data_IF_564907100621
#
_entry.id   IF_564907100621
#
_cell.length_a   1.000
_cell.length_b   1.000
_cell.length_c   1.000
_cell.angle_alpha   90.00
_cell.angle_beta   90.00
_cell.angle_gamma   90.00
#
_symmetry.space_group_name_H-M   'P 1'
#
loop_
_entity.id
_entity.type
_entity.pdbx_description
1 polymer ?
#
# COMPACT_ATOMS: atom_id res chain seq x y z
N UNK A 1 7.32 -0.63 -18.31
CA UNK A 1 7.22 -1.09 -16.87
C UNK A 1 7.87 -0.51 -15.53
N UNK A 2 7.38 0.66 -14.93
CA UNK A 2 8.51 0.84 -13.84
C UNK A 2 8.06 -0.58 -12.88
N UNK A 3 9.30 -0.65 -12.37
CA UNK A 3 9.05 -1.65 -11.49
C UNK A 3 8.46 -0.89 -9.73
N UNK A 4 8.04 -1.76 -9.01
CA UNK A 4 7.49 -1.28 -8.02
C UNK A 4 8.70 -1.65 -6.77
N UNK A 5 9.43 -0.38 -5.98
CA UNK A 5 10.10 -0.21 -4.90
C UNK A 5 9.20 -1.58 -3.48
N UNK A 6 9.58 -2.16 -2.99
CA UNK A 6 9.16 -2.79 -1.99
C UNK A 6 8.90 -1.84 -0.95
N UNK A 7 9.59 -0.83 -0.82
CA UNK A 7 9.75 0.37 0.74
C UNK A 7 7.85 0.43 0.75
N UNK A 8 7.47 0.55 2.49
CA UNK A 8 5.78 0.83 2.57
C UNK A 8 4.89 -0.27 1.88
N UNK A 9 5.45 -1.51 1.58
CA UNK A 9 4.62 -2.73 1.85
C UNK A 9 4.25 -3.30 3.31
N UNK A 10 3.04 -3.13 3.61
CA UNK A 10 2.31 -3.65 5.03
C UNK A 10 2.39 -4.92 5.08
N UNK A 11 2.70 -5.79 6.17
CA UNK A 11 2.22 -7.00 6.67
C UNK A 11 0.91 -6.49 7.43
N UNK A 12 -0.60 -7.25 7.07
CA UNK A 12 -1.36 -7.28 8.26
C UNK A 12 -2.65 -8.72 8.62
N UNK A 13 -2.64 -9.06 9.55
CA UNK A 13 -3.64 -9.74 10.28
C UNK A 13 -4.59 -9.52 10.59
N UNK A 14 -5.55 -10.39 10.60
CA UNK A 14 -7.23 -10.65 10.94
C UNK A 14 -7.16 -11.91 11.49
N UNK A 15 -8.87 -11.98 12.17
CA UNK A 15 -8.67 -13.22 12.29
C UNK A 15 -9.88 -13.71 12.09
N UNK A 16 -9.70 -15.36 11.51
CA UNK A 16 -10.79 -15.49 10.37
C UNK A 16 -12.63 -15.14 11.12
N UNK A 17 -12.48 -15.36 12.67
CA UNK A 17 -14.17 -14.46 12.73
C UNK A 17 -14.08 -13.04 12.66
N UNK A 18 -13.19 -12.51 12.06
CA UNK A 18 -13.36 -10.96 11.94
C UNK A 18 -12.51 -10.65 10.92
N UNK A 19 -13.25 -11.23 9.67
CA UNK A 19 -12.12 -11.31 8.48
C UNK A 19 -11.63 -9.80 7.84
N UNK A 20 -12.70 -8.98 8.20
CA UNK A 20 -12.09 -7.34 7.84
C UNK A 20 -11.72 -6.79 8.89
N UNK A 21 -11.57 -6.69 9.94
CA UNK A 21 -10.65 -6.18 10.99
C UNK A 21 -9.22 -6.25 11.06
N UNK A 22 -7.96 -5.48 10.01
CA UNK A 22 -6.89 -6.57 9.89
C UNK A 22 -6.16 -5.13 11.14
N UNK A 23 -4.95 -5.76 11.75
CA UNK A 23 -3.92 -5.35 12.47
C UNK A 23 -2.72 -5.76 11.91
N UNK A 24 -1.89 -4.11 11.21
CA UNK A 24 -1.14 -4.06 10.95
C UNK A 24 0.26 -4.63 11.95
N UNK A 25 1.19 -5.69 11.51
CA UNK A 25 2.57 -5.72 11.92
C UNK A 25 3.50 -5.24 11.47
N UNK A 26 3.61 -4.10 12.30
CA UNK A 26 4.91 -2.95 12.03
C UNK A 26 6.32 -3.64 11.68
N UNK A 27 7.06 -2.49 11.04
CA UNK A 27 8.30 -2.32 10.59
C UNK A 27 9.27 -3.97 9.76
N UNK A 28 7.90 -4.14 9.01
CA UNK A 28 8.38 -4.95 7.61
C UNK A 28 9.70 -4.48 6.75
N UNK A 29 11.38 -5.42 7.29
CA UNK A 29 12.34 -4.90 6.46
C UNK A 29 12.79 -5.20 5.07
N UNK A 30 11.77 -6.25 5.01
CA UNK A 30 12.07 -7.81 3.75
C UNK A 30 10.86 -8.68 4.04
N UNK A 31 9.98 -8.61 2.53
CA UNK A 31 9.27 -9.37 2.46
C UNK A 31 9.15 -10.63 1.36
N UNK A 32 9.32 -11.42 1.15
CA UNK A 32 9.06 -12.62 0.28
C UNK A 32 7.61 -12.83 0.08
N UNK A 33 7.24 -12.59 -0.97
CA UNK A 33 5.43 -12.90 -1.00
C UNK A 33 5.28 -14.32 -1.52
N UNK A 34 3.84 -14.38 -1.19
CA UNK A 34 3.26 -16.02 -1.85
C UNK A 34 3.99 -15.95 -3.52
N UNK A 35 4.77 -17.42 -3.76
CA UNK A 35 4.96 -17.52 -5.19
C UNK A 35 3.78 -18.82 -5.52
N UNK A 36 4.01 -19.54 -6.66
CA UNK A 36 3.78 -20.14 -7.23
C UNK A 36 4.90 -20.98 -7.72
N UNK A 37 4.44 -22.49 -7.89
CA UNK A 37 5.60 -23.16 -8.10
C UNK A 37 4.56 -24.46 -8.78
N UNK A 38 4.74 -25.14 -9.56
CA UNK A 38 4.37 -26.32 -10.40
C UNK A 38 5.61 -27.47 -10.26
N UNK A 39 4.58 -28.53 -9.95
CA UNK A 39 5.44 -29.80 -10.05
C UNK A 39 5.92 -30.07 -11.70
N UNK A 40 7.36 -30.92 -12.08
CA UNK A 40 7.31 -31.30 -12.72
C UNK A 40 7.06 -32.87 -12.97
N UNK A 41 6.31 -33.39 -13.80
CA UNK A 41 6.39 -34.78 -13.86
C UNK A 41 7.14 -35.18 -14.77
N UNK A 42 8.24 -36.01 -14.68
CA UNK A 42 9.00 -36.78 -15.76
C UNK A 42 7.69 -38.13 -16.75
N UNK A 43 7.85 -37.58 -17.49
CA UNK A 43 7.36 -38.57 -18.51
C UNK A 43 8.20 -39.60 -19.76
N UNK A 44 9.56 -39.35 -19.40
CA UNK A 44 10.20 -39.34 -20.12
C UNK A 44 10.19 -41.53 -20.70
N UNK A 45 10.01 -41.61 -21.81
CA UNK A 45 10.54 -43.03 -22.22
C UNK A 45 11.52 -44.12 -22.99
N UNK A 46 11.81 -45.09 -23.21
CA UNK A 46 13.20 -45.42 -24.24
C UNK A 46 12.29 -44.94 -25.51
N UNK A 47 11.06 -44.88 -25.45
CA UNK A 47 10.55 -44.33 -26.91
C UNK A 47 10.73 -42.65 -27.70
N UNK A 48 10.77 -41.86 -26.60
CA UNK A 48 10.88 -40.82 -26.69
C UNK A 48 11.71 -40.36 -27.70
N UNK A 49 11.34 -39.79 -28.97
CA UNK A 49 11.68 -39.43 -30.36
C UNK A 49 12.88 -38.52 -29.90
N UNK A 50 12.84 -37.38 -29.34
CA UNK A 50 13.64 -36.59 -29.38
C UNK A 50 15.21 -36.58 -28.41
N UNK A 51 15.52 -37.89 -27.37
CA UNK A 51 16.33 -37.95 -26.81
C UNK A 51 16.58 -36.93 -25.56
N UNK A 52 15.30 -36.13 -25.49
CA UNK A 52 15.47 -35.43 -24.48
C UNK A 52 13.88 -35.83 -23.59
N UNK A 53 14.19 -35.18 -22.31
CA UNK A 53 13.34 -35.14 -21.31
C UNK A 53 12.10 -34.69 -21.64
N UNK A 54 10.83 -35.46 -21.24
CA UNK A 54 9.87 -35.35 -21.59
C UNK A 54 8.96 -35.20 -19.92
N UNK A 55 8.64 -33.87 -20.22
CA UNK A 55 8.09 -33.65 -18.82
C UNK A 55 6.48 -32.86 -19.17
N UNK A 56 5.60 -33.45 -18.23
CA UNK A 56 4.54 -32.24 -18.01
C UNK A 56 3.82 -31.95 -16.86
N UNK A 57 3.16 -30.67 -16.64
CA UNK A 57 2.97 -30.21 -15.19
C UNK A 57 2.30 -30.96 -14.19
N UNK A 58 2.56 -31.09 -13.21
CA UNK A 58 2.23 -31.62 -11.99
C UNK A 58 0.89 -30.74 -11.32
N UNK A 59 0.94 -30.60 -10.13
CA UNK A 59 0.20 -30.17 -9.31
C UNK A 59 0.92 -28.35 -8.91
N UNK A 60 0.20 -27.73 -8.49
CA UNK A 60 0.69 -26.26 -8.61
C UNK A 60 0.81 -26.08 -6.69
N UNK A 61 1.77 -25.97 -6.32
CA UNK A 61 1.74 -25.36 -5.05
C UNK A 61 2.48 -23.91 -4.93
N UNK A 62 2.19 -23.69 -3.23
CA UNK A 62 2.50 -22.22 -3.10
C UNK A 62 3.81 -22.35 -2.44
N UNK A 63 4.87 -21.25 -2.65
CA UNK A 63 5.69 -21.68 -1.66
C UNK A 63 5.33 -19.83 -0.72
N UNK A 64 5.73 -20.40 0.67
CA UNK A 64 5.74 -19.61 1.72
C UNK A 64 6.34 -18.65 1.84
N UNK A 65 5.51 -17.43 2.33
CA UNK A 65 5.61 -16.22 2.24
C UNK A 65 6.73 -16.26 3.49
N UNK A 66 7.88 -15.47 3.10
CA UNK A 66 8.39 -14.97 4.23
C UNK A 66 9.13 -13.95 4.57
N UNK A 67 9.18 -13.54 5.91
CA UNK A 67 9.40 -11.64 6.30
C UNK A 67 10.58 -11.93 7.16
N UNK A 68 11.42 -10.69 7.26
CA UNK A 68 12.23 -9.90 8.37
C UNK A 68 11.82 -8.58 8.65
N UNK A 69 11.71 -8.58 9.96
CA UNK A 69 10.89 -7.71 10.33
C UNK A 69 11.99 -6.89 11.35
N UNK A 70 11.97 -5.44 11.54
CA UNK A 70 12.78 -4.75 12.63
C UNK A 70 12.34 -5.23 13.96
N UNK A 71 13.16 -6.09 14.67
CA UNK A 71 12.62 -6.85 16.15
C UNK A 71 13.29 -5.85 17.64
N UNK A 72 12.17 -5.82 18.24
CA UNK A 72 11.85 -4.76 19.75
C UNK A 72 11.52 -5.82 20.75
N UNK A 73 12.29 -6.60 21.46
CA UNK A 73 11.67 -7.71 22.60
C UNK A 73 10.23 -7.09 23.76
N UNK A 74 9.42 -7.22 23.98
CA UNK A 74 7.67 -7.18 24.14
C UNK A 74 7.49 -5.93 23.88
N UNK A 75 7.41 -5.88 22.52
CA UNK A 75 6.69 -4.35 21.96
C UNK A 75 5.53 -5.17 21.73
N UNK A 76 4.24 -4.50 21.11
CA UNK A 76 2.90 -5.17 20.65
C UNK A 76 2.64 -5.89 19.45
N UNK A 77 4.06 -6.10 18.54
CA UNK A 77 4.04 -6.66 17.42
C UNK A 77 4.75 -8.24 18.26
N UNK A 78 6.03 -8.09 18.26
CA UNK A 78 6.14 -9.23 18.77
C UNK A 78 5.38 -9.73 20.01
N UNK A 79 4.79 -9.61 20.71
CA UNK A 79 3.56 -9.90 21.43
C UNK A 79 2.62 -10.91 20.52
N UNK A 80 2.23 -10.44 19.62
CA UNK A 80 1.47 -10.46 18.82
C UNK A 80 1.85 -11.77 18.26
N UNK A 81 3.18 -11.79 17.41
CA UNK A 81 3.82 -12.78 16.27
C UNK A 81 3.98 -14.13 17.47
N UNK A 82 4.24 -13.86 18.79
CA UNK A 82 4.07 -15.34 19.71
C UNK A 82 3.24 -15.79 19.64
N UNK A 83 1.78 -14.91 20.03
CA UNK A 83 0.50 -15.32 20.07
C UNK A 83 -0.45 -15.84 18.91
N UNK A 84 0.22 -15.69 18.06
CA UNK A 84 -0.45 -16.84 16.34
C UNK A 84 0.64 -17.83 16.37
N UNK A 85 1.73 -18.41 16.59
CA UNK A 85 2.16 -19.37 15.99
C UNK A 85 1.29 -20.40 16.10
N UNK A 86 1.03 -21.01 15.59
CA UNK A 86 0.31 -22.15 14.87
C UNK A 86 -1.08 -22.17 14.73
N UNK A 87 -1.47 -20.77 15.18
CA UNK A 87 -2.99 -20.57 15.05
C UNK A 87 -3.63 -19.82 13.88
N UNK A 88 -4.59 -20.41 13.45
CA UNK A 88 -5.16 -19.70 11.73
C UNK A 88 -5.36 -18.25 11.95
N UNK A 89 -4.80 -17.73 11.05
CA UNK A 89 -4.82 -16.17 10.00
C UNK A 89 -5.46 -16.10 9.27
N UNK A 90 -5.75 -15.03 9.04
CA UNK A 90 -5.61 -14.65 7.62
C UNK A 90 -4.85 -13.33 7.38
N UNK A 91 -3.62 -13.46 6.67
CA UNK A 91 -2.29 -12.42 6.52
C UNK A 91 -3.33 -11.46 4.50
N UNK A 92 -2.90 -10.72 5.08
CA UNK A 92 -2.91 -9.79 4.06
C UNK A 92 -1.38 -8.68 3.62
N UNK A 93 -1.14 -9.09 2.54
CA UNK A 93 0.10 -8.34 2.19
C UNK A 93 -0.42 -7.08 1.54
N UNK A 94 -0.23 -5.67 1.79
CA UNK A 94 -0.34 -4.13 1.58
C UNK A 94 0.41 -3.98 0.51
N UNK A 95 0.82 -4.10 -1.15
CA UNK A 95 1.67 -3.03 -1.81
C UNK A 95 1.83 -1.97 -2.11
N UNK A 96 2.50 -1.16 -2.05
CA UNK A 96 2.45 0.38 -2.29
C UNK A 96 1.79 1.08 -3.54
N UNK A 97 1.14 0.10 -4.18
CA UNK A 97 0.64 0.43 -5.48
C UNK A 97 -0.95 -0.17 -5.07
N UNK A 98 -1.22 -0.21 -3.46
CA UNK A 98 -2.53 -0.46 -3.49
C UNK A 98 -3.12 -1.89 -3.69
N UNK A 99 -2.67 -2.98 -4.31
CA UNK A 99 -2.56 -3.69 -4.40
C UNK A 99 -2.93 -4.88 -3.04
N UNK A 100 -3.76 -5.58 -2.62
CA UNK A 100 -3.49 -6.74 -1.72
C UNK A 100 -3.57 -8.18 -2.43
N UNK A 101 -3.13 -8.56 -1.61
CA UNK A 101 -2.76 -10.29 -1.48
C UNK A 101 -3.28 -10.78 -0.29
N UNK A 102 -3.94 -11.50 -0.17
CA UNK A 102 -4.71 -11.77 1.27
C UNK A 102 -4.99 -13.61 1.04
N UNK A 103 -4.62 -14.41 2.18
CA UNK A 103 -4.29 -15.81 2.19
C UNK A 103 -4.75 -16.33 3.37
N UNK A 104 -5.16 -17.11 3.42
CA UNK A 104 -5.28 -18.12 5.15
C UNK A 104 -4.50 -18.67 5.40
N UNK A 105 -3.72 -18.96 6.51
CA UNK A 105 -2.72 -19.70 6.79
C UNK A 105 -2.50 -19.47 8.45
N UNK A 106 -1.19 -19.81 8.50
CA UNK A 106 -0.74 -19.84 9.92
C UNK A 106 0.85 -19.32 10.34
N UNK A 107 1.27 -18.73 10.86
CA UNK A 107 2.94 -18.40 11.72
C UNK A 107 3.30 -20.04 11.91
N UNK A 108 4.19 -20.58 10.99
CA UNK A 108 5.43 -21.77 11.52
C UNK A 108 6.72 -21.78 12.18
N UNK A 109 7.00 -20.18 11.92
CA UNK A 109 8.94 -19.73 12.79
C UNK A 109 8.25 -18.45 12.96
N UNK A 110 8.72 -18.22 14.00
CA UNK A 110 9.55 -16.78 14.45
C UNK A 110 10.59 -16.95 15.10
N UNK A 111 11.77 -16.34 14.68
CA UNK A 111 13.02 -16.29 14.84
C UNK A 111 13.82 -15.29 15.09
N UNK A 112 13.90 -14.69 16.38
CA UNK A 112 14.72 -13.46 16.43
C UNK A 112 16.17 -13.46 16.47
N UNK A 113 16.86 -12.48 15.98
CA UNK A 113 17.83 -12.22 15.70
C UNK A 113 18.75 -11.25 16.10
N UNK A 114 19.84 -11.02 17.17
CA UNK A 114 19.87 -9.97 17.86
C UNK A 114 21.75 -9.74 17.17
N UNK A 115 21.90 -9.37 16.26
CA UNK A 115 23.46 -9.08 15.90
C UNK A 115 24.23 -8.41 16.74
N UNK A 116 25.76 -7.87 16.76
CA UNK A 116 26.35 -7.30 17.48
C UNK A 116 26.43 -5.89 16.70
N UNK A 117 26.36 -5.85 15.80
CA UNK A 117 26.60 -4.61 14.83
C UNK A 117 25.67 -4.14 13.59
N UNK A 118 24.35 -4.60 13.60
CA UNK A 118 23.42 -4.44 13.16
C UNK A 118 21.80 -4.03 13.53
N UNK A 119 21.14 -4.04 13.32
CA UNK A 119 19.85 -3.55 13.58
C UNK A 119 19.53 -5.58 14.37
N UNK A 120 18.73 -5.23 15.38
CA UNK A 120 17.75 -6.71 15.76
C UNK A 120 16.80 -6.87 14.77
N UNK A 121 16.45 -8.39 14.43
CA UNK A 121 15.44 -8.37 13.01
C UNK A 121 14.99 -9.68 13.45
N UNK A 122 13.74 -10.19 12.96
CA UNK A 122 12.69 -11.46 13.93
C UNK A 122 12.83 -11.73 12.24
N UNK A 123 13.10 -12.88 11.85
CA UNK A 123 12.41 -13.75 10.51
C UNK A 123 10.98 -14.72 10.93
N UNK A 124 10.39 -14.65 9.91
CA UNK A 124 9.14 -14.81 10.38
C UNK A 124 8.44 -15.66 8.86
N UNK A 125 8.15 -17.53 9.06
CA UNK A 125 7.68 -18.09 8.53
C UNK A 125 6.06 -18.16 8.29
N UNK A 126 5.15 -18.08 6.90
CA UNK A 126 4.00 -18.39 7.12
C UNK A 126 3.76 -19.20 6.08
N UNK A 127 2.69 -20.39 6.60
CA UNK A 127 2.57 -21.36 6.17
C UNK A 127 1.07 -21.12 5.10
N UNK A 128 0.78 -21.45 4.23
CA UNK A 128 -0.59 -20.55 3.78
C UNK A 128 -1.27 -21.80 3.46
N UNK A 129 -2.39 -22.01 3.35
CA UNK A 129 -3.74 -22.67 3.40
C UNK A 129 -4.51 -22.77 2.20
N UNK A 130 -4.77 -21.51 1.73
CA UNK A 130 -5.77 -21.17 0.31
C UNK A 130 -4.65 -20.39 -0.37
N UNK A 131 -5.45 -20.54 -1.67
CA UNK A 131 -4.69 -19.35 -2.38
C UNK A 131 -5.21 -18.15 -2.01
N UNK A 132 -4.29 -17.74 -2.79
CA UNK A 132 -3.91 -15.87 -2.27
C UNK A 132 -5.18 -15.69 -3.28
N UNK A 133 -6.13 -14.36 -2.39
CA UNK A 133 -6.93 -13.03 -3.49
C UNK A 133 -6.34 -12.34 -3.32
N UNK A 134 -5.97 -12.06 -4.53
CA UNK A 134 -5.43 -10.95 -5.07
C UNK A 134 -6.78 -9.35 -5.27
N UNK A 135 -6.52 -8.64 -4.82
CA UNK A 135 -7.37 -7.32 -4.74
C UNK A 135 -6.82 -6.22 -5.51
N UNK A 136 -7.47 -5.68 -6.56
CA UNK A 136 -6.80 -4.79 -7.47
C UNK A 136 -6.40 -3.35 -6.57
N UNK A 137 -5.84 -2.49 -6.88
CA UNK A 137 -5.96 -0.89 -5.75
C UNK A 137 -7.32 -0.42 -6.65
N UNK A 138 -8.12 0.39 -6.24
CA UNK A 138 -8.99 0.85 -6.03
C UNK A 138 -8.60 2.69 -6.61
N UNK A 139 -9.85 2.95 -7.25
CA UNK A 139 -9.04 4.65 -7.91
C UNK A 139 -9.58 5.37 -6.03
N UNK A 140 -8.68 6.33 -6.07
CA UNK A 140 -8.88 7.12 -4.67
C UNK A 140 -10.03 7.49 -4.63
N UNK A 141 -11.01 7.50 -3.25
CA UNK A 141 -12.06 7.82 -2.94
C UNK A 141 -11.76 8.98 -1.78
N UNK A 142 -12.15 10.69 -2.05
CA UNK A 142 -11.99 11.37 -1.18
C UNK A 142 -13.13 11.18 0.29
N UNK A 143 -12.71 11.33 1.54
CA UNK A 143 -13.82 10.76 2.43
C UNK A 143 -13.97 12.49 3.58
N UNK A 144 -13.07 13.64 3.26
CA UNK A 144 -12.70 14.29 3.73
C UNK A 144 -12.33 15.78 2.50
N UNK A 145 -13.39 16.67 2.15
CA UNK A 145 -12.95 17.67 1.53
C UNK A 145 -11.36 18.34 1.26
N UNK A 146 -10.68 18.77 0.47
CA UNK A 146 -9.76 19.54 0.35
C UNK A 146 -10.07 20.61 1.43
N UNK A 147 -9.06 21.13 1.80
CA UNK A 147 -8.98 22.69 2.12
C UNK A 147 -7.83 23.91 2.35
N UNK A 148 -8.29 25.11 2.21
CA UNK A 148 -7.29 25.67 1.58
C UNK A 148 -7.58 26.75 3.20
N UNK A 149 -6.15 27.23 3.33
CA UNK A 149 -5.51 28.47 4.62
C UNK A 149 -4.45 29.31 3.99
N UNK A 150 -5.04 30.56 4.98
CA UNK A 150 -3.99 31.49 4.64
C UNK A 150 -4.91 32.74 4.87
N UNK A 151 -3.95 33.83 4.50
CA UNK A 151 -4.50 35.32 4.98
C UNK A 151 -5.26 35.74 3.72
N UNK A 152 -6.31 36.31 4.02
CA UNK A 152 -7.20 36.43 2.55
C UNK A 152 -6.89 37.98 2.09
N UNK A 153 -5.52 38.34 2.35
CA UNK A 153 -4.97 39.83 1.93
C UNK A 153 -4.22 39.59 1.25
N UNK A 154 -4.25 40.52 -0.10
CA UNK A 154 -3.18 40.48 -1.57
C UNK A 154 -1.95 40.21 -1.20
N UNK A 155 -1.04 39.49 -1.89
CA UNK A 155 0.17 39.38 -1.24
C UNK A 155 0.69 38.31 0.07
N UNK A 156 -0.32 37.77 -0.10
CA UNK A 156 0.01 36.29 1.39
C UNK A 156 -0.29 35.26 0.34
N UNK A 157 0.67 34.36 1.17
CA UNK A 157 0.41 32.59 0.44
C UNK A 157 -0.80 32.11 1.36
N UNK A 158 -1.80 31.67 0.33
CA UNK A 158 -2.17 30.22 0.75
C UNK A 158 -1.96 28.94 0.35
N UNK A 159 -2.09 28.22 1.34
CA UNK A 159 -1.58 26.78 1.62
C UNK A 159 -3.21 25.85 1.12
N UNK A 160 -2.87 24.84 0.08
CA UNK A 160 -3.99 23.65 -0.17
C UNK A 160 -3.30 22.46 0.82
N UNK A 161 -4.64 22.34 1.51
CA UNK A 161 -4.86 20.77 2.56
C UNK A 161 -5.18 19.72 1.60
N UNK A 162 -5.11 18.84 1.65
CA UNK A 162 -5.45 17.11 0.50
C UNK A 162 -6.74 16.98 1.11
N UNK A 163 -7.45 17.49 2.17
CA UNK A 163 -8.26 16.57 2.80
C UNK A 163 -7.45 14.68 3.03
N UNK A 164 -8.32 13.99 3.14
CA UNK A 164 -8.58 12.90 3.01
C UNK A 164 -8.89 12.00 2.08
N UNK A 165 -7.69 10.92 1.59
CA UNK A 165 -8.04 10.04 0.21
C UNK A 165 -7.98 8.36 0.98
N UNK A 166 -8.70 7.65 0.45
CA UNK A 166 -8.29 6.45 0.66
C UNK A 166 -7.17 5.58 -1.02
N UNK A 167 -6.64 4.95 -0.57
CA UNK A 167 -5.88 4.75 -1.91
C UNK A 167 -4.37 4.43 -2.59
N UNK A 168 -3.52 5.85 -1.19
CA UNK A 168 -2.41 6.27 -0.73
C UNK A 168 -1.82 7.22 -2.56
N UNK A 169 -3.08 7.83 -2.79
CA UNK A 169 -2.72 8.56 -3.93
C UNK A 169 -1.60 9.87 -3.74
N UNK A 170 -0.84 10.09 -5.14
CA UNK A 170 -0.39 11.15 -5.17
C UNK A 170 -1.25 12.51 -5.71
N UNK A 171 -0.78 13.29 -5.31
CA UNK A 171 -1.35 14.45 -5.33
C UNK A 171 -1.08 15.59 -6.23
N UNK A 172 -2.17 16.35 -7.50
CA UNK A 172 -1.75 17.51 -7.91
C UNK A 172 -2.95 18.57 -7.56
N UNK A 173 -2.43 19.96 -7.99
CA UNK A 173 -3.21 20.82 -7.10
C UNK A 173 -3.45 21.96 -8.61
N UNK A 174 -4.89 22.22 -8.84
CA UNK A 174 -5.07 23.68 -9.53
C UNK A 174 -5.93 24.76 -8.57
N UNK A 175 -5.49 25.90 -8.50
CA UNK A 175 -5.91 26.94 -8.00
C UNK A 175 -6.74 27.93 -9.11
N UNK A 176 -8.12 28.10 -8.80
CA UNK A 176 -9.17 28.45 -9.05
C UNK A 176 -9.74 29.82 -8.49
N UNK A 177 -9.95 30.91 -9.72
CA UNK A 177 -10.71 31.79 -9.44
C UNK A 177 -12.01 32.74 -9.73
N UNK A 178 -13.26 32.24 -9.33
CA UNK A 178 -14.38 32.01 -9.10
C UNK A 178 -14.85 30.84 -10.01
N UNK A 179 -14.06 29.80 -9.92
CA UNK A 179 -14.36 28.94 -10.60
C UNK A 179 -13.55 28.17 -11.74
N UNK A 180 -12.63 29.76 -12.40
CA UNK A 180 -11.67 29.81 -13.54
C UNK A 180 -10.03 29.48 -13.01
N UNK A 181 -9.92 28.40 -13.90
CA UNK A 181 -7.81 27.73 -13.48
C UNK A 181 -7.26 29.15 -13.75
N UNK A 182 -6.29 29.62 -12.66
CA UNK A 182 -5.88 30.52 -13.12
C UNK A 182 -4.01 29.99 -13.65
N UNK A 183 -3.23 28.90 -13.77
CA UNK A 183 -2.22 28.00 -14.22
C UNK A 183 -1.74 27.65 -13.09
N UNK A 184 -1.74 27.74 -11.64
CA UNK A 184 -0.90 27.44 -11.00
C UNK A 184 -1.50 26.45 -10.26
N UNK A 185 -0.36 25.45 -10.06
CA UNK A 185 -0.56 23.55 -9.93
C UNK A 185 0.79 23.17 -8.61
N UNK A 186 1.21 24.19 -8.10
CA UNK A 186 1.83 24.01 -6.76
C UNK A 186 0.79 24.12 -5.59
N UNK A 187 1.51 22.98 -4.66
CA UNK A 187 -0.02 23.19 -3.24
C UNK A 187 0.12 24.37 -2.48
N UNK A 188 1.21 25.55 -3.19
CA UNK A 188 0.82 27.09 -1.92
C UNK A 188 0.25 27.74 -3.70
N UNK A 189 -0.28 29.26 -3.02
CA UNK A 189 -0.60 30.11 -4.19
C UNK A 189 -0.62 31.44 -3.39
N UNK A 190 0.46 32.48 -4.16
CA UNK A 190 0.51 34.03 -4.21
C UNK A 190 -0.60 34.33 -4.15
N UNK A 191 -1.38 35.17 -3.56
CA UNK A 191 -2.54 36.18 -3.83
C UNK A 191 -1.75 36.88 -4.71
N UNK A 192 -2.50 37.89 -5.68
CA UNK A 192 -1.95 38.90 -7.01
C UNK A 192 -2.97 39.76 -6.82
N UNK A 193 -2.63 41.48 -7.29
CA UNK A 193 -3.29 42.04 -7.53
C UNK A 193 -5.07 41.89 -8.68
N UNK A 194 -4.75 40.71 -9.47
CA UNK A 194 -6.29 40.24 -10.10
C UNK A 194 -7.10 39.67 -9.09
N UNK A 195 -6.64 38.92 -8.20
CA UNK A 195 -7.47 38.22 -7.19
C UNK A 195 -8.56 39.33 -6.17
N UNK A 196 -8.38 40.46 -5.91
CA UNK A 196 -8.76 40.91 -5.25
C UNK A 196 -10.58 40.76 -5.42
N UNK A 197 -11.68 40.74 -4.89
CA UNK A 197 -12.53 40.77 -4.74
C UNK A 197 -12.96 39.23 -5.23
N UNK A 198 -12.30 38.14 -5.45
CA UNK A 198 -12.09 36.96 -6.25
C UNK A 198 -12.07 35.93 -5.03
N UNK A 199 -12.75 35.00 -5.36
CA UNK A 199 -12.86 33.67 -4.49
C UNK A 199 -11.78 32.78 -4.75
N UNK A 200 -11.31 32.19 -4.03
CA UNK A 200 -9.83 31.05 -4.16
C UNK A 200 -9.92 30.00 -3.70
N UNK A 201 -10.26 29.28 -4.61
CA UNK A 201 -10.44 27.85 -4.37
C UNK A 201 -9.37 26.62 -4.79
N UNK A 202 -9.02 25.44 -4.44
CA UNK A 202 -7.96 24.57 -4.92
C UNK A 202 -8.80 23.36 -5.44
N UNK A 203 -8.46 23.29 -6.36
CA UNK A 203 -9.25 21.41 -6.87
C UNK A 203 -7.44 20.79 -6.88
N UNK A 204 -8.06 19.51 -5.47
CA UNK A 204 -6.80 18.61 -5.48
C UNK A 204 -7.39 17.31 -6.31
N UNK A 205 -6.60 16.80 -7.42
CA UNK A 205 -6.79 15.68 -7.87
C UNK A 205 -5.74 14.38 -7.17
N UNK A 206 -6.19 13.31 -6.74
CA UNK A 206 -5.78 12.06 -6.02
C UNK A 206 -5.63 11.53 -7.54
N UNK A 207 -4.14 10.47 -7.82
CA UNK A 207 -3.96 9.72 -8.55
C UNK A 207 -3.42 8.56 -7.74
N UNK A 208 -3.52 7.08 -7.87
CA UNK A 208 -2.78 6.10 -8.31
C UNK A 208 -3.06 5.09 -9.29
N UNK A 209 -2.24 4.01 -8.88
CA UNK A 209 -2.13 3.31 -10.46
C UNK A 209 -3.75 2.45 -10.93
N UNK A 210 -4.74 2.67 -10.04
CA UNK A 210 -6.03 2.48 -10.40
C UNK A 210 -6.77 3.64 -11.32
N UNK A 211 -6.58 4.97 -10.96
CA UNK A 211 -7.18 6.05 -11.44
C UNK A 211 -7.02 7.11 -10.86
N UNK A 212 -8.02 8.00 -10.99
CA UNK A 212 -7.53 9.26 -10.28
C UNK A 212 -9.00 10.18 -9.97
N UNK A 213 -9.37 10.84 -8.86
CA UNK A 213 -10.04 11.23 -8.55
C UNK A 213 -9.93 12.72 -7.98
N UNK A 214 -10.79 13.71 -8.23
CA UNK A 214 -10.72 14.99 -7.42
C UNK A 214 -11.87 15.78 -7.04
N UNK A 215 -11.35 16.40 -6.30
CA UNK A 215 -11.62 17.34 -4.87
C UNK A 215 -11.73 18.59 -5.00
N UNK A 216 -13.00 19.62 -4.76
CA UNK A 216 -12.09 20.88 -4.59
C UNK A 216 -12.70 21.46 -3.15
N UNK A 217 -11.57 22.46 -2.42
CA UNK A 217 -12.08 22.89 -1.64
C UNK A 217 -13.40 23.95 -1.04
N UNK A 218 -13.63 24.27 0.12
CA UNK A 218 -14.62 24.97 0.61
C UNK A 218 -13.99 26.56 0.16
N UNK A 219 -14.79 27.30 -0.15
CA UNK A 219 -14.78 28.67 0.04
C UNK A 219 -14.17 29.24 0.91
N UNK A 220 -12.89 30.19 1.47
CA UNK A 220 -12.76 30.52 2.48
C UNK A 220 -13.22 32.45 2.73
N UNK A 221 -13.79 32.62 1.33
CA UNK A 221 -14.55 33.86 1.45
C UNK A 221 -13.40 34.41 0.06
N UNK A 222 -13.84 36.46 -0.40
CA UNK A 222 -13.33 36.71 -0.86
C UNK A 222 -11.57 37.91 -0.50
N UNK A 223 -10.50 37.62 -1.23
CA UNK A 223 -9.24 38.37 -1.57
C UNK A 223 -9.62 39.48 -1.42
N UNK A 224 -9.31 40.07 -0.29
CA UNK A 224 -9.22 41.78 0.25
C UNK A 224 -7.32 42.27 -0.52
#
# INVERSE_FOLDING_TARGET
>A
MAGIIGYGTILEVADPATPTVFTAVALVKKLKPIGWKADSIDTTTMGSPSKFREKIAGLLDLTNPTLEILFNPGDATDVLLQSIIGVAKIFRITFTNGVTWAAAGFVTEYSPDTPLDAANVATITIETTSLPTVTASAAPVNSVLPAVSGSLVRGNILTAYEGVWSGAPTFTYVWKKGGVANGTTTKTYLTVVGDVAGIITCTVTATNTAGSASATSSNLGAIT
#
